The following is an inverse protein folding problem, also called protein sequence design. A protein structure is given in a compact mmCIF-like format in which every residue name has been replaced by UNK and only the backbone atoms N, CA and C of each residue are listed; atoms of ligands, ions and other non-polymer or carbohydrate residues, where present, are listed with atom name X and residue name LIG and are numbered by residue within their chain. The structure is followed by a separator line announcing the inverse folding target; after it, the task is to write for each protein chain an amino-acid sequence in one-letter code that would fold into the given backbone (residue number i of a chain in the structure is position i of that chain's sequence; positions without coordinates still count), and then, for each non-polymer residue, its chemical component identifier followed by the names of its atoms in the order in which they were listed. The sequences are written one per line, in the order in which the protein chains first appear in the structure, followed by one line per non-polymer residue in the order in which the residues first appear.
data_IF_755902567607
#
_entry.id   IF_755902567607
#
_cell.length_a   1.000
_cell.length_b   1.000
_cell.length_c   1.000
_cell.angle_alpha   90.00
_cell.angle_beta   90.00
_cell.angle_gamma   90.00
#
_symmetry.space_group_name_H-M   'P 1'
#
loop_
_entity.id
_entity.type
_entity.pdbx_description
1 polymer ?
#
# COMPACT_ATOMS: atom_id res chain seq x y z
N UNK A 1 -26.35 3.53 0.94
CA UNK A 1 -25.04 4.54 -0.36
C UNK A 1 -24.15 3.37 -0.72
N UNK A 2 -23.84 4.08 -2.44
CA UNK A 2 -22.77 2.98 -2.97
C UNK A 2 -21.88 3.73 -3.70
N UNK A 3 -20.67 3.35 -3.62
CA UNK A 3 -19.06 4.79 -3.86
C UNK A 3 -18.79 3.73 -4.81
N UNK A 4 -18.28 4.59 -6.04
CA UNK A 4 -17.52 3.78 -7.11
C UNK A 4 -15.91 4.53 -6.64
N UNK A 5 -14.60 3.99 -6.22
CA UNK A 5 -13.84 4.15 -5.89
C UNK A 5 -12.79 4.07 -7.24
N UNK A 6 -12.08 5.01 -7.79
CA UNK A 6 -10.71 4.90 -8.54
C UNK A 6 -9.48 4.81 -8.21
N UNK A 7 -8.85 3.58 -8.38
CA UNK A 7 -7.07 4.09 -8.08
C UNK A 7 -5.94 3.95 -9.36
N UNK A 8 -5.70 4.98 -9.19
CA UNK A 8 -4.50 5.04 -10.15
C UNK A 8 -3.45 5.38 -9.81
N UNK A 9 -2.57 5.25 -8.62
CA UNK A 9 -1.25 5.68 -8.16
C UNK A 9 -0.11 5.55 -8.46
N UNK A 10 -0.27 4.68 -8.95
CA UNK A 10 1.39 3.52 -9.35
C UNK A 10 0.90 2.70 -10.49
N UNK A 11 1.58 0.84 -10.19
CA UNK A 11 1.33 0.22 -11.28
C UNK A 11 0.15 -0.03 -11.78
N UNK A 12 -1.24 -0.02 -11.05
CA UNK A 12 -2.64 -0.38 -11.18
C UNK A 12 -3.73 0.56 -11.33
N UNK A 13 -4.11 0.57 -12.23
CA UNK A 13 -5.84 1.05 -12.75
C UNK A 13 -7.04 0.57 -11.93
N UNK A 14 -7.73 0.62 -10.82
CA UNK A 14 -8.63 -0.34 -10.39
C UNK A 14 -9.69 0.73 -10.23
N UNK A 15 -10.80 -0.10 -10.31
CA UNK A 15 -12.45 0.21 -9.88
C UNK A 15 -12.69 -0.75 -9.05
N UNK A 16 -13.06 0.63 -7.64
CA UNK A 16 -14.49 -0.55 -6.98
C UNK A 16 -15.63 -0.22 -6.44
N UNK A 17 -16.55 -0.90 -6.26
CA UNK A 17 -17.67 -0.45 -5.59
C UNK A 17 -17.76 -1.01 -4.58
N UNK A 18 -18.30 -0.51 -3.56
CA UNK A 18 -18.77 -0.64 -2.27
C UNK A 18 -20.24 -0.13 -1.69
N UNK A 19 -20.72 -0.45 -0.67
CA UNK A 19 -21.83 -0.27 0.18
C UNK A 19 -21.89 -0.16 1.41
N UNK A 20 -22.77 0.35 2.05
CA UNK A 20 -22.43 1.39 3.64
C UNK A 20 -22.98 -0.18 4.48
N UNK A 21 -23.12 -1.22 4.05
CA UNK A 21 -23.43 -2.26 4.33
C UNK A 21 -21.90 -3.24 4.76
N UNK A 22 -20.81 -2.82 5.10
CA UNK A 22 -19.64 -2.95 4.09
C UNK A 22 -19.62 -4.12 3.60
N UNK A 23 -19.96 -4.21 2.37
CA UNK A 23 -19.96 -4.80 1.20
C UNK A 23 -19.23 -4.60 0.03
N UNK A 24 -18.35 -5.14 -0.26
CA UNK A 24 -17.39 -4.88 -1.63
C UNK A 24 -18.40 -5.56 -2.78
N UNK A 25 -18.82 -4.96 -4.05
CA UNK A 25 -19.68 -5.47 -4.77
C UNK A 25 -18.86 -5.63 -5.95
N UNK A 26 -17.90 -4.93 -6.42
CA UNK A 26 -16.61 -5.50 -7.40
C UNK A 26 -15.44 -4.42 -6.71
N UNK A 27 -14.72 -5.41 -7.51
CA UNK A 27 -13.20 -4.87 -7.88
C UNK A 27 -12.23 -5.74 -8.94
N UNK A 28 -12.11 -4.53 -9.89
CA UNK A 28 -11.43 -4.83 -11.38
C UNK A 28 -10.69 -4.08 -11.22
N UNK A 29 -9.66 -4.59 -11.74
CA UNK A 29 -8.20 -3.81 -11.86
C UNK A 29 -7.23 -4.52 -13.40
N UNK A 30 -6.44 -3.42 -14.01
CA UNK A 30 -5.37 -3.70 -14.51
C UNK A 30 -4.48 -3.07 -14.07
N UNK A 31 -3.31 -3.94 -14.25
CA UNK A 31 -1.92 -3.94 -13.44
C UNK A 31 -0.84 -3.45 -14.70
N UNK A 32 -0.80 -2.54 -15.16
CA UNK A 32 0.85 -2.06 -15.82
C UNK A 32 1.77 -3.08 -14.90
N UNK A 33 2.76 -3.59 -16.00
CA UNK A 33 3.74 -4.71 -16.14
C UNK A 33 5.20 -3.88 -16.79
N UNK A 34 6.10 -3.10 -16.05
CA UNK A 34 7.14 -2.68 -17.04
C UNK A 34 7.81 -4.04 -18.02
N UNK A 35 8.53 -3.77 -19.07
CA UNK A 35 9.16 -4.87 -19.85
C UNK A 35 10.20 -4.51 -19.18
N UNK A 36 11.09 -3.37 -19.08
CA UNK A 36 12.41 -3.78 -18.27
C UNK A 36 12.68 -2.61 -17.34
N UNK A 37 13.02 -2.74 -15.72
CA UNK A 37 13.52 -2.12 -14.86
C UNK A 37 12.13 -1.58 -14.11
N UNK A 38 12.20 -0.65 -13.45
CA UNK A 38 10.91 -0.53 -12.76
C UNK A 38 9.71 0.78 -13.52
N UNK A 39 9.00 0.81 -12.66
CA UNK A 39 7.64 1.91 -13.43
C UNK A 39 8.31 3.09 -14.31
N UNK A 40 7.69 2.77 -15.79
CA UNK A 40 7.65 4.60 -16.60
C UNK A 40 6.46 5.30 -16.56
N UNK A 41 6.32 6.34 -15.74
CA UNK A 41 5.17 6.57 -15.55
C UNK A 41 4.54 7.05 -16.33
N UNK A 42 4.75 7.34 -17.34
CA UNK A 42 4.16 8.16 -18.99
C UNK A 42 3.65 6.67 -19.33
N UNK A 43 4.21 5.92 -19.46
CA UNK A 43 4.24 4.13 -20.23
C UNK A 43 2.89 3.47 -19.21
N UNK A 44 2.99 3.77 -18.24
CA UNK A 44 1.86 3.45 -17.32
C UNK A 44 0.76 3.89 -17.33
N UNK A 45 0.43 5.41 -17.20
CA UNK A 45 -0.29 6.65 -17.60
C UNK A 45 -1.01 6.24 -19.71
N UNK A 46 -0.28 5.77 -20.21
CA UNK A 46 -1.05 5.69 -21.67
C UNK A 46 -1.53 4.09 -21.70
N UNK A 47 -0.89 3.16 -20.79
CA UNK A 47 -1.87 2.05 -20.36
C UNK A 47 -2.93 2.02 -20.18
N UNK A 48 -3.28 2.97 -18.93
CA UNK A 48 -4.43 3.13 -17.77
C UNK A 48 -6.02 4.20 -18.65
N UNK A 49 -5.23 4.86 -19.53
CA UNK A 49 -5.89 5.72 -20.57
C UNK A 49 -6.78 4.51 -21.73
N UNK A 50 -5.86 3.72 -22.18
CA UNK A 50 -5.93 2.80 -23.03
C UNK A 50 -7.00 1.08 -22.37
N UNK A 51 -6.89 1.28 -21.10
CA UNK A 51 -7.56 -0.11 -20.29
C UNK A 51 -8.84 0.84 -19.23
N UNK A 52 -8.94 1.86 -19.36
CA UNK A 52 -9.92 3.01 -18.30
C UNK A 52 -11.52 2.57 -18.36
N UNK A 53 -11.79 2.35 -19.43
CA UNK A 53 -12.80 2.42 -20.39
C UNK A 53 -13.58 0.73 -19.81
N UNK A 54 -12.19 -0.09 -19.85
CA UNK A 54 -12.73 -2.06 -19.96
C UNK A 54 -12.99 -2.22 -18.48
N UNK A 55 -12.03 -1.39 -17.70
CA UNK A 55 -11.95 -1.55 -15.88
C UNK A 55 -13.37 -0.91 -15.37
N UNK A 56 -13.48 -0.19 -15.95
CA UNK A 56 -14.98 0.78 -15.36
C UNK A 56 -16.32 0.19 -15.69
N UNK A 57 -16.50 -0.78 -16.90
CA UNK A 57 -17.32 -1.45 -17.31
C UNK A 57 -17.48 -2.82 -16.56
N UNK A 58 -16.12 -3.25 -16.71
CA UNK A 58 -15.93 -5.11 -15.83
C UNK A 58 -16.38 -4.64 -14.39
N UNK A 59 -16.27 -3.16 -13.09
CA UNK A 59 -16.82 -3.04 -12.18
C UNK A 59 -17.96 -2.88 -12.39
N UNK A 60 -18.79 -2.10 -12.93
CA UNK A 60 -20.18 -2.17 -13.28
C UNK A 60 -21.37 -3.00 -13.30
N UNK A 61 -20.75 -3.80 -14.26
CA UNK A 61 -20.98 -5.17 -14.55
C UNK A 61 -21.41 -5.81 -13.50
N UNK A 62 -20.00 -6.50 -13.07
CA UNK A 62 -19.56 -7.06 -11.41
C UNK A 62 -21.08 -6.68 -10.57
N UNK A 63 -20.66 -5.42 -10.29
CA UNK A 63 -21.45 -5.04 -9.51
C UNK A 63 -23.14 -5.57 -9.85
N UNK A 64 -23.60 -5.61 -10.84
CA UNK A 64 -24.72 -4.99 -11.28
C UNK A 64 -25.61 -4.12 -10.97
N UNK A 65 -24.92 -3.17 -11.23
CA UNK A 65 -25.63 -1.62 -11.40
C UNK A 65 -24.78 -0.85 -12.45
N UNK A 66 -25.88 0.54 -13.00
CA UNK A 66 -25.45 1.56 -13.55
C UNK A 66 -24.76 2.19 -12.63
N UNK A 67 -24.05 3.56 -13.40
CA UNK A 67 -23.23 4.82 -12.73
C UNK A 67 -24.34 5.60 -12.60
N UNK A 68 -25.48 5.79 -12.60
CA UNK A 68 -26.79 6.41 -12.48
C UNK A 68 -26.92 5.81 -10.84
N UNK A 69 -26.68 4.82 -10.48
CA UNK A 69 -27.19 4.37 -8.81
C UNK A 69 -25.94 4.71 -8.12
N UNK A 70 -25.20 4.84 -8.39
CA UNK A 70 -23.59 5.44 -7.21
C UNK A 70 -24.01 6.91 -6.99
N UNK A 71 -24.38 6.65 -5.39
CA UNK A 71 -24.32 8.35 -4.71
C UNK A 71 -23.02 8.82 -4.78
N UNK A 72 -22.04 8.86 -4.76
CA UNK A 72 -20.77 9.01 -4.78
C UNK A 72 -19.28 8.72 -5.81
N UNK A 73 -17.99 9.17 -6.40
CA UNK A 73 -17.01 8.90 -6.87
C UNK A 73 -16.44 9.36 -6.44
N UNK A 74 -15.74 8.49 -5.54
CA UNK A 74 -14.44 8.67 -5.06
C UNK A 74 -13.22 8.40 -5.86
N UNK A 75 -12.50 9.39 -5.22
CA UNK A 75 -10.98 9.35 -6.49
C UNK A 75 -9.67 9.32 -5.67
N UNK A 76 -8.24 8.60 -5.47
CA UNK A 76 -6.84 8.57 -5.51
C UNK A 76 -6.47 9.52 -6.14
N UNK A 77 -6.45 11.03 -5.07
CA UNK A 77 -5.25 12.12 -5.47
C UNK A 77 -4.46 12.06 -5.20
N UNK A 78 -3.82 11.28 -4.59
CA UNK A 78 -2.41 11.37 -4.01
C UNK A 78 -2.30 10.36 -2.60
N UNK A 79 -1.20 10.51 -2.00
CA UNK A 79 0.34 10.19 -3.20
C UNK A 79 0.49 9.59 -4.06
N UNK A 80 1.33 9.88 -5.00
CA UNK A 80 1.80 8.73 -6.54
C UNK A 80 2.00 9.36 -7.46
N UNK A 81 2.34 9.25 -8.52
CA UNK A 81 3.05 8.82 -9.57
C UNK A 81 1.55 10.41 -10.42
N UNK A 82 2.54 11.65 -10.89
CA UNK A 82 1.85 12.88 -11.27
C UNK A 82 1.06 12.40 -12.60
N UNK A 83 1.47 11.37 -13.55
CA UNK A 83 1.44 11.04 -14.79
C UNK A 83 -0.43 10.05 -14.39
N UNK A 84 0.33 9.07 -13.83
CA UNK A 84 -0.85 8.13 -13.55
C UNK A 84 -2.06 8.81 -12.26
N UNK A 85 -1.71 9.27 -11.31
CA UNK A 85 -2.69 10.32 -10.87
C UNK A 85 -3.73 10.91 -11.53
N UNK A 86 -3.21 11.62 -12.78
CA UNK A 86 -3.88 12.28 -13.76
C UNK A 86 -5.00 11.54 -14.43
N UNK A 87 -4.82 10.42 -14.95
CA UNK A 87 -5.07 9.72 -15.42
C UNK A 87 -6.78 9.32 -14.59
N UNK A 88 -6.65 8.95 -13.43
CA UNK A 88 -7.94 8.44 -12.73
C UNK A 88 -8.59 9.88 -12.02
N UNK A 89 -7.98 10.95 -12.07
CA UNK A 89 -8.67 12.24 -11.81
C UNK A 89 -8.99 12.96 -12.96
N UNK A 90 -9.11 12.89 -13.72
CA UNK A 90 -9.75 12.80 -15.54
C UNK A 90 -10.68 11.97 -15.55
N UNK A 91 -10.75 10.98 -15.24
CA UNK A 91 -11.74 9.54 -15.40
C UNK A 91 -12.88 9.77 -14.42
N UNK A 92 -12.34 10.21 -12.98
CA UNK A 92 -13.38 10.82 -11.81
C UNK A 92 -14.22 11.99 -11.87
N UNK A 93 -13.82 13.09 -12.44
CA UNK A 93 -13.91 14.71 -13.04
C UNK A 93 -14.90 14.03 -14.11
N UNK A 94 -14.61 13.58 -15.25
CA UNK A 94 -15.79 13.11 -16.31
C UNK A 94 -16.92 12.37 -15.48
N UNK A 95 -16.85 11.76 -15.09
CA UNK A 95 -18.30 10.54 -14.41
C UNK A 95 -18.86 11.61 -13.49
N UNK A 96 -18.12 12.02 -12.85
CA UNK A 96 -18.74 13.67 -11.82
C UNK A 96 -19.43 14.47 -12.33
N UNK A 97 -18.99 15.30 -13.33
CA UNK A 97 -19.57 16.10 -14.08
C UNK A 97 -21.06 15.51 -15.14
N UNK A 98 -20.69 14.10 -15.86
CA UNK A 98 -21.75 13.55 -16.81
C UNK A 98 -22.53 13.31 -16.23
N UNK A 99 -22.47 12.54 -15.12
CA UNK A 99 -23.49 12.19 -14.63
C UNK A 99 -23.95 12.80 -13.14
N UNK A 100 -23.62 14.25 -12.59
CA UNK A 100 -23.96 15.19 -11.74
C UNK A 100 -24.09 14.15 -10.39
N UNK A 101 -22.65 13.91 -10.06
CA UNK A 101 -22.65 12.90 -8.93
C UNK A 101 -21.17 13.69 -7.82
N UNK A 102 -21.30 13.63 -6.29
CA UNK A 102 -20.47 14.04 -5.97
C UNK A 102 -19.17 13.58 -5.82
N UNK A 103 -18.10 14.18 -5.83
CA UNK A 103 -16.55 13.92 -6.44
C UNK A 103 -16.00 13.74 -4.85
N UNK A 104 -15.37 12.91 -3.97
CA UNK A 104 -14.86 12.62 -3.13
C UNK A 104 -12.88 11.92 -3.11
N UNK A 105 -12.48 13.43 -2.41
CA UNK A 105 -11.06 13.27 -2.80
C UNK A 105 -10.33 12.34 -1.53
N UNK A 106 -9.22 11.16 -2.07
CA UNK A 106 -9.34 10.30 -1.39
C UNK A 106 -7.60 10.31 -1.46
N UNK A 107 -7.23 9.70 -0.09
CA UNK A 107 -5.59 9.75 0.56
C UNK A 107 -5.34 8.26 0.43
N UNK A 108 -4.40 7.97 -0.91
CA UNK A 108 -4.12 6.79 -1.28
C UNK A 108 -3.48 5.67 0.25
N UNK A 109 -2.80 6.37 1.35
CA UNK A 109 -2.41 5.77 2.28
C UNK A 109 -3.59 5.57 3.43
N UNK A 110 -3.92 6.52 3.58
CA UNK A 110 -5.44 6.32 4.55
C UNK A 110 -6.40 5.33 3.81
N UNK A 111 -6.14 5.22 2.71
CA UNK A 111 -7.16 4.01 2.20
C UNK A 111 -6.50 2.78 2.25
N UNK A 112 -5.18 2.58 2.10
CA UNK A 112 -4.62 1.11 3.01
C UNK A 112 -5.04 0.96 4.11
N UNK A 113 -4.82 2.11 5.37
CA UNK A 113 -5.57 1.75 6.26
C UNK A 113 -6.60 1.44 6.84
N UNK A 114 -7.83 2.27 6.01
CA UNK A 114 -9.13 1.99 6.06
C UNK A 114 -9.80 0.83 5.89
N UNK A 115 -9.06 0.22 4.35
CA UNK A 115 -9.55 -0.95 3.75
C UNK A 115 -9.20 -2.55 4.48
N UNK A 116 -7.98 -1.87 5.34
CA UNK A 116 -7.56 -2.84 6.17
C UNK A 116 -7.86 -3.06 7.53
N UNK A 117 -8.58 -1.91 8.15
CA UNK A 117 -9.65 -1.72 9.46
C UNK A 117 -10.67 -2.58 9.12
N UNK A 118 -11.58 -2.26 7.54
CA UNK A 118 -12.56 -2.82 7.59
C UNK A 118 -12.75 -4.19 7.41
N UNK A 119 -11.78 -4.59 7.12
CA UNK A 119 -11.51 -6.39 6.56
C UNK A 119 -11.19 -7.05 7.77
N UNK A 120 -10.27 -6.52 8.39
CA UNK A 120 -9.98 -7.20 9.64
C UNK A 120 -10.28 -6.89 11.43
N UNK A 121 -11.63 -6.17 10.97
CA UNK A 121 -12.17 -5.55 11.97
C UNK A 121 -11.22 -4.64 13.55
N UNK A 122 -9.72 -4.39 13.41
CA UNK A 122 -9.35 -3.82 13.49
C UNK A 122 -9.49 -2.64 14.15
N UNK A 123 -9.86 -2.07 15.31
CA UNK A 123 -10.07 -1.00 15.86
C UNK A 123 -9.36 0.40 15.92
N UNK A 124 -8.11 0.49 16.53
CA UNK A 124 -7.37 1.04 17.27
C UNK A 124 -5.28 1.29 17.28
N UNK A 125 -5.52 0.22 16.38
CA UNK A 125 -3.95 -0.41 15.73
C UNK A 125 -3.18 0.83 15.72
N UNK A 126 -1.77 -0.05 16.17
CA UNK A 126 -0.41 0.52 15.71
C UNK A 126 -0.62 0.16 14.15
N UNK A 127 -0.12 1.14 13.08
CA UNK A 127 -0.43 0.66 11.74
C UNK A 127 1.09 0.38 11.09
N UNK A 128 1.15 -0.77 10.26
CA UNK A 128 2.29 -0.89 9.76
C UNK A 128 2.34 -0.61 8.42
N UNK A 129 2.75 0.33 7.94
CA UNK A 129 2.21 0.59 6.26
C UNK A 129 3.53 0.40 5.67
N UNK A 130 3.73 -0.84 4.82
CA UNK A 130 4.55 -1.52 3.85
C UNK A 130 4.33 -1.50 2.25
N UNK A 131 4.95 -0.83 1.58
CA UNK A 131 5.09 -1.15 0.12
C UNK A 131 6.12 -0.62 -0.69
N UNK A 132 6.17 -0.25 -1.74
CA UNK A 132 7.10 -0.25 -2.58
C UNK A 132 7.63 1.01 -2.63
N UNK A 133 6.92 2.18 -2.23
CA UNK A 133 6.97 3.34 -1.68
C UNK A 133 7.19 4.02 -0.39
N UNK A 134 6.56 3.18 0.60
CA UNK A 134 6.12 3.56 1.85
C UNK A 134 6.83 2.31 2.91
N UNK A 135 7.40 3.10 4.18
CA UNK A 135 7.45 2.25 5.18
C UNK A 135 7.43 2.91 6.74
N UNK A 136 6.47 2.84 6.94
CA UNK A 136 5.70 3.88 7.93
C UNK A 136 4.95 2.87 8.86
N UNK A 137 5.56 3.60 10.62
CA UNK A 137 4.65 3.45 11.66
C UNK A 137 3.71 4.35 12.34
N UNK A 138 2.35 3.85 12.15
CA UNK A 138 1.98 5.51 12.33
C UNK A 138 0.32 4.57 13.43
N UNK A 139 -0.21 5.83 14.00
CA UNK A 139 -1.61 5.37 14.63
C UNK A 139 -2.37 6.79 14.42
N UNK A 140 -3.61 6.48 14.48
CA UNK A 140 -4.93 7.78 14.65
C UNK A 140 -4.60 8.65 16.49
N UNK A 141 -4.30 9.43 16.08
CA UNK A 141 -4.08 10.68 17.40
C UNK A 141 -4.76 11.83 16.85
N UNK A 142 -5.93 12.15 17.42
CA UNK A 142 -6.52 13.86 17.41
C UNK A 142 -6.75 13.75 16.11
N UNK A 143 -7.54 13.10 15.63
CA UNK A 143 -8.46 13.13 13.98
C UNK A 143 -7.07 13.12 12.83
N UNK A 144 -5.63 12.38 13.13
CA UNK A 144 -5.30 12.08 12.00
C UNK A 144 -4.13 11.02 12.05
N UNK A 145 -4.02 10.55 11.11
CA UNK A 145 -2.92 9.58 11.39
C UNK A 145 -1.38 10.08 11.29
N UNK A 146 -0.78 10.17 12.48
CA UNK A 146 0.51 10.59 12.71
C UNK A 146 1.40 9.31 12.70
N UNK A 147 2.68 9.83 11.98
CA UNK A 147 3.77 9.47 11.69
C UNK A 147 4.62 9.53 12.93
N UNK A 148 4.77 8.26 13.64
CA UNK A 148 5.44 8.06 14.54
C UNK A 148 7.07 7.02 14.53
N UNK A 149 7.44 6.75 13.14
CA UNK A 149 8.51 6.42 12.44
C UNK A 149 8.39 6.01 11.24
N UNK A 150 9.54 6.09 10.66
CA UNK A 150 9.58 5.75 9.11
C UNK A 150 10.77 5.57 8.47
N UNK A 151 10.89 4.65 6.94
CA UNK A 151 12.33 5.13 6.54
C UNK A 151 12.76 6.27 6.54
N UNK A 152 14.84 6.31 6.68
CA UNK A 152 15.19 7.68 5.99
C UNK A 152 15.78 7.90 5.40
N UNK A 153 15.41 6.43 4.23
CA UNK A 153 16.01 6.70 2.70
C UNK A 153 14.96 5.83 2.03
N UNK A 154 15.64 4.54 1.73
CA UNK A 154 14.63 3.85 0.84
C UNK A 154 13.30 2.97 1.59
N UNK A 155 12.28 3.22 1.06
CA UNK A 155 10.99 1.78 1.49
C UNK A 155 11.57 0.55 1.18
N UNK A 156 11.19 -0.65 2.48
CA UNK A 156 11.12 -1.79 2.58
C UNK A 156 11.18 -2.39 1.26
N UNK A 157 10.21 -2.57 0.92
CA UNK A 157 9.93 -2.62 -1.18
C UNK A 157 10.87 -2.64 -1.59
N UNK A 158 10.73 -1.33 -1.77
CA UNK A 158 11.51 -0.39 -2.89
C UNK A 158 13.38 -1.66 -2.73
N UNK A 159 13.53 -1.45 -1.50
CA UNK A 159 15.37 -2.32 -1.17
C UNK A 159 14.82 -3.90 -1.32
N UNK A 160 13.68 -4.32 -1.23
CA UNK A 160 13.52 -5.74 -2.00
C UNK A 160 13.90 -6.03 -3.24
N UNK A 161 13.18 -5.39 -3.89
CA UNK A 161 13.20 -5.37 -5.18
C UNK A 161 14.55 -4.66 -5.92
N UNK A 162 15.00 -3.92 -5.35
CA UNK A 162 16.27 -3.45 -5.90
C UNK A 162 16.90 -4.77 -5.97
N UNK A 163 17.47 -5.28 -4.64
CA UNK A 163 18.19 -6.12 -4.07
C UNK A 163 17.88 -6.86 -4.99
N UNK A 164 16.51 -8.20 -5.19
CA UNK A 164 16.47 -8.83 -6.23
C UNK A 164 16.48 -8.81 -7.48
N UNK A 165 16.54 -7.31 -8.29
CA UNK A 165 17.46 -6.71 -9.56
C UNK A 165 18.53 -7.22 -9.83
N UNK A 166 19.45 -6.51 -9.00
CA UNK A 166 20.66 -6.58 -8.70
C UNK A 166 21.35 -7.96 -8.15
N UNK A 167 20.53 -8.73 -7.55
CA UNK A 167 21.20 -10.32 -7.54
C UNK A 167 20.49 -10.97 -8.76
N UNK A 168 19.89 -10.45 -9.55
CA UNK A 168 19.55 -11.21 -10.78
C UNK A 168 18.30 -11.95 -10.96
N UNK A 169 17.88 -12.44 -9.80
CA UNK A 169 16.43 -13.43 -9.04
C UNK A 169 15.33 -12.50 -10.16
N UNK A 170 15.43 -11.43 -10.06
CA UNK A 170 14.09 -10.47 -10.59
C UNK A 170 14.20 -9.99 -12.13
N UNK A 171 13.71 -9.88 -12.97
CA UNK A 171 11.96 -10.37 -12.98
C UNK A 171 11.87 -11.51 -13.26
N UNK A 172 10.52 -12.35 -12.57
CA UNK A 172 9.52 -12.08 -12.49
C UNK A 172 9.39 -11.52 -10.72
N UNK A 173 8.97 -10.69 -9.97
CA UNK A 173 9.07 -10.14 -8.43
C UNK A 173 8.48 -10.91 -7.44
N UNK A 174 7.33 -11.30 -8.24
CA UNK A 174 6.21 -12.17 -7.39
C UNK A 174 5.93 -13.41 -8.02
N UNK A 175 5.68 -14.72 -7.76
CA UNK A 175 5.46 -15.96 -8.22
C UNK A 175 4.31 -16.10 -7.02
N UNK A 176 3.40 -16.78 -7.53
CA UNK A 176 2.38 -17.48 -6.43
C UNK A 176 2.68 -16.75 -5.02
N UNK A 177 2.31 -15.54 -5.03
CA UNK A 177 2.40 -14.51 -4.11
C UNK A 177 3.19 -14.12 -3.03
N UNK A 178 5.00 -15.37 -3.69
CA UNK A 178 5.53 -15.18 -2.62
C UNK A 178 7.03 -14.42 -3.86
N UNK A 179 7.56 -13.09 -2.79
CA UNK A 179 8.47 -11.98 -3.60
C UNK A 179 9.46 -12.82 -3.51
N UNK A 180 10.03 -12.72 -4.57
CA UNK A 180 11.64 -13.24 -5.15
C UNK A 180 12.95 -12.91 -4.01
N UNK A 181 13.19 -12.13 -3.53
CA UNK A 181 13.97 -12.28 -2.56
C UNK A 181 13.68 -13.35 -1.23
N UNK A 182 12.23 -13.27 -0.78
CA UNK A 182 11.67 -14.32 -0.09
C UNK A 182 12.06 -15.62 -0.56
N UNK A 183 11.81 -15.87 -2.16
CA UNK A 183 12.15 -17.35 -2.13
C UNK A 183 13.35 -17.94 -2.30
N UNK A 184 14.50 -16.81 -2.56
CA UNK A 184 15.91 -17.08 -2.65
C UNK A 184 16.36 -17.00 -1.26
N UNK A 185 15.54 -16.74 -0.20
CA UNK A 185 16.49 -16.91 1.43
C UNK A 185 15.90 -17.98 1.45
N UNK A 186 15.06 -19.07 1.22
CA UNK A 186 15.18 -20.43 1.42
C UNK A 186 16.29 -21.39 1.43
N UNK A 187 16.66 -21.72 2.77
CA UNK A 187 17.80 -22.69 2.55
C UNK A 187 18.71 -21.98 2.83
N UNK A 188 19.13 -20.42 3.41
CA UNK A 188 20.21 -19.85 3.35
C UNK A 188 20.49 -19.83 4.62
N UNK A 189 21.80 -19.22 4.96
CA UNK A 189 22.43 -18.99 6.49
C UNK A 189 22.80 -17.63 6.73
N UNK A 190 22.50 -17.56 8.41
CA UNK A 190 22.96 -15.94 8.30
C UNK A 190 24.55 -15.53 8.33
N UNK A 191 24.44 -14.73 7.44
CA UNK A 191 25.88 -13.98 7.55
C UNK A 191 25.84 -12.50 8.08
N UNK A 192 26.48 -12.16 8.96
CA UNK A 192 26.44 -10.46 9.23
C UNK A 192 26.36 -9.53 8.43
N UNK A 193 25.28 -8.55 8.22
CA UNK A 193 24.73 -7.36 7.79
C UNK A 193 24.50 -6.65 8.95
N UNK A 194 25.19 -4.91 8.33
CA UNK A 194 24.44 -4.19 9.10
C UNK A 194 23.29 -4.25 9.43
N UNK A 195 22.93 -3.15 11.03
CA UNK A 195 21.58 -3.35 11.27
C UNK A 195 21.50 -2.07 11.86
N UNK A 196 20.44 -0.91 11.03
CA UNK A 196 20.50 -0.04 11.56
C UNK A 196 18.53 0.43 12.21
N UNK A 197 18.58 0.84 13.50
CA UNK A 197 17.91 1.48 13.98
C UNK A 197 17.99 2.34 14.41
N UNK A 198 17.26 4.04 14.34
CA UNK A 198 16.93 5.12 15.03
C UNK A 198 16.66 5.88 15.29
N UNK A 199 16.30 5.05 16.58
CA UNK A 199 14.87 5.88 17.40
C UNK A 199 13.78 4.59 16.96
N UNK A 200 12.87 5.52 16.09
CA UNK A 200 11.66 5.18 15.58
C UNK A 200 11.50 4.78 14.09
N UNK A 201 12.92 5.04 13.42
CA UNK A 201 13.34 5.43 11.79
C UNK A 201 14.22 3.75 11.81
N UNK A 202 13.80 3.51 10.60
CA UNK A 202 14.62 2.61 9.48
C UNK A 202 15.26 3.08 8.76
N UNK A 203 15.98 2.34 8.07
CA UNK A 203 16.98 3.13 7.07
C UNK A 203 17.85 1.04 6.29
N UNK A 204 17.47 1.37 5.10
CA UNK A 204 18.05 -0.02 4.40
C UNK A 204 18.83 0.04 2.68
N UNK A 205 19.18 1.00 2.85
CA UNK A 205 20.07 1.29 1.61
C UNK A 205 21.66 1.21 2.25
N UNK A 206 22.37 0.98 3.52
CA UNK A 206 23.56 0.80 3.76
C UNK A 206 23.39 -0.56 3.89
N UNK A 207 21.84 -1.68 4.05
CA UNK A 207 21.84 -3.00 4.18
C UNK A 207 21.56 -3.16 2.80
N UNK A 208 21.36 -2.67 1.66
CA UNK A 208 21.45 -3.19 0.40
C UNK A 208 22.87 -2.80 -0.26
N UNK A 209 23.91 -1.93 0.37
CA UNK A 209 25.03 -1.82 -0.45
C UNK A 209 25.84 -3.08 0.51
N UNK A 210 25.59 -3.39 1.69
CA UNK A 210 26.32 -4.48 2.15
C UNK A 210 26.12 -5.69 1.58
N UNK A 211 24.87 -5.84 1.43
CA UNK A 211 24.04 -7.08 0.80
C UNK A 211 25.13 -7.61 -0.80
N UNK A 212 24.73 -6.51 -1.67
CA UNK A 212 25.55 -6.40 -2.76
C UNK A 212 26.95 -6.54 -2.82
N UNK A 213 27.40 -5.87 -1.41
CA UNK A 213 29.52 -6.29 -1.82
C UNK A 213 29.45 -7.59 -1.29
N UNK A 214 28.61 -8.39 -0.11
CA UNK A 214 28.62 -9.64 0.53
C UNK A 214 28.94 -10.65 -1.31
N UNK A 215 27.57 -10.67 -1.55
CA UNK A 215 27.49 -11.22 -2.71
C UNK A 215 28.88 -11.34 -3.95
N UNK A 216 29.17 -10.06 -4.07
CA UNK A 216 30.55 -9.66 -5.38
C UNK A 216 31.29 -10.38 -4.38
N UNK A 217 31.70 -10.46 -3.30
CA UNK A 217 33.27 -10.89 -2.56
C UNK A 217 32.89 -12.80 -2.57
N UNK A 218 31.55 -13.23 -3.26
CA UNK A 218 31.62 -14.62 -3.26
C UNK A 218 30.66 -14.96 -2.51
N UNK A 219 29.92 -14.51 -1.44
CA UNK A 219 28.70 -15.31 -0.63
C UNK A 219 27.93 -16.03 -1.17
N UNK A 220 27.19 -17.14 -0.88
CA UNK A 220 26.06 -17.61 -1.84
C UNK A 220 25.21 -17.00 -1.45
N UNK A 221 24.33 -17.53 -2.54
CA UNK A 221 23.21 -16.31 -3.53
C UNK A 221 22.21 -16.15 -1.96
N UNK A 222 21.68 -17.61 -1.72
CA UNK A 222 20.86 -17.63 -0.32
C UNK A 222 21.04 -17.55 0.76
N UNK A 223 22.14 -17.23 1.40
CA UNK A 223 23.01 -17.04 2.27
C UNK A 223 22.71 -15.18 2.57
N UNK A 224 23.10 -14.52 1.32
CA UNK A 224 22.91 -13.39 1.31
C UNK A 224 21.64 -12.68 1.02
N UNK A 225 20.47 -13.83 0.60
CA UNK A 225 18.84 -13.27 0.71
C UNK A 225 18.87 -13.18 1.85
N UNK A 226 19.14 -14.41 2.42
CA UNK A 226 18.63 -14.66 3.92
C UNK A 226 19.01 -13.52 4.61
N UNK A 227 19.89 -13.01 4.79
CA UNK A 227 20.89 -12.41 5.96
C UNK A 227 20.11 -10.56 5.51
N UNK A 228 19.91 -10.68 4.21
CA UNK A 228 19.28 -9.01 4.33
C UNK A 228 17.30 -9.25 4.49
N UNK A 229 17.21 -9.69 3.84
CA UNK A 229 15.95 -10.18 4.48
C UNK A 229 15.50 -10.04 5.92
N UNK A 230 16.31 -11.23 6.68
CA UNK A 230 16.33 -11.15 8.20
C UNK A 230 16.54 -9.80 9.08
N UNK A 231 17.52 -9.40 8.74
CA UNK A 231 17.74 -7.92 8.96
C UNK A 231 16.67 -6.68 8.70
N UNK A 232 16.58 -6.87 7.78
CA UNK A 232 15.45 -6.04 6.95
C UNK A 232 14.07 -5.96 7.70
N UNK A 233 13.70 -6.83 7.66
CA UNK A 233 12.26 -7.73 8.62
C UNK A 233 12.38 -7.41 10.46
N UNK A 234 13.52 -7.99 11.27
CA UNK A 234 13.96 -8.03 12.36
C UNK A 234 13.94 -6.37 12.92
N UNK A 235 14.62 -5.53 11.60
CA UNK A 235 14.64 -3.91 12.11
C UNK A 235 12.52 -3.31 12.01
N UNK A 236 11.89 -3.58 11.09
CA UNK A 236 10.84 -2.96 10.82
C UNK A 236 9.99 -3.57 11.89
N UNK A 237 10.28 -4.77 12.83
CA UNK A 237 9.14 -5.74 13.24
C UNK A 237 10.25 -4.57 14.99
N UNK A 238 11.17 -4.52 15.25
CA UNK A 238 11.64 -3.48 16.44
C UNK A 238 10.82 -2.38 16.50
N UNK A 239 11.19 -1.63 15.32
CA UNK A 239 10.66 -0.23 15.70
C UNK A 239 8.92 -0.40 15.64
N UNK A 240 8.58 -1.34 14.81
CA UNK A 240 6.68 -1.51 15.25
C UNK A 240 6.59 -1.79 16.91
N UNK A 241 7.77 -2.87 17.15
CA UNK A 241 7.47 -3.02 18.91
C UNK A 241 7.83 -1.64 19.90
N UNK A 242 8.44 -1.09 19.78
CA UNK A 242 9.44 0.31 20.12
C UNK A 242 7.38 1.40 20.72
N UNK A 243 6.95 1.15 19.38
CA UNK A 243 5.90 2.30 19.00
C UNK A 243 4.71 1.69 19.36
N UNK A 244 4.16 0.44 19.92
CA UNK A 244 3.50 -0.20 20.92
C UNK A 244 3.78 0.23 21.95
N UNK A 245 5.32 0.12 22.42
CA UNK A 245 5.39 0.31 24.05
C UNK A 245 5.36 1.69 24.09
N UNK A 246 5.50 2.51 23.51
CA UNK A 246 5.39 4.19 23.31
C UNK A 246 4.00 4.65 23.28
N UNK A 247 3.50 4.19 22.74
CA UNK A 247 1.70 4.47 22.07
C UNK A 247 0.44 3.90 23.41
N UNK A 248 1.19 2.80 23.93
CA UNK A 248 0.08 1.70 24.83
C UNK A 248 -1.12 1.20 24.15
N UNK A 249 -0.52 0.95 22.50
CA UNK A 249 -1.78 0.44 21.45
C UNK A 249 -1.85 -1.36 21.73
N UNK A 250 -2.92 -1.72 21.30
CA UNK A 250 -2.79 -3.12 21.84
C UNK A 250 -3.00 -4.03 20.76
N UNK A 251 -3.36 -3.31 19.66
CA UNK A 251 -3.48 -4.06 18.04
C UNK A 251 -2.41 -3.60 17.40
N UNK A 252 -2.28 -4.37 16.41
CA UNK A 252 -1.11 -4.00 15.23
C UNK A 252 -1.76 -4.33 14.16
N UNK A 253 -1.92 -3.15 12.95
CA UNK A 253 -2.26 -3.64 11.60
C UNK A 253 -1.22 -3.48 10.86
N UNK A 254 -0.94 -4.67 9.63
CA UNK A 254 -0.42 -4.60 8.76
C UNK A 254 -0.95 -4.09 7.25
N UNK A 255 -0.88 -3.19 6.38
CA UNK A 255 -1.24 -2.83 5.38
C UNK A 255 -0.10 -2.73 4.51
N UNK A 256 -0.44 -2.59 2.96
CA UNK A 256 0.09 -2.43 2.20
C UNK A 256 1.00 -3.55 1.47
N UNK A 257 1.52 -4.05 0.21
CA UNK A 257 1.58 -5.07 -0.71
C UNK A 257 2.79 -5.81 0.11
N UNK A 258 3.91 -5.50 1.01
CA UNK A 258 4.79 -6.15 1.45
C UNK A 258 4.13 -6.92 2.96
N UNK A 259 3.01 -6.36 3.04
CA UNK A 259 1.95 -6.98 4.28
C UNK A 259 1.80 -8.19 3.73
N UNK A 260 1.86 -9.02 2.62
CA UNK A 260 1.19 -9.86 2.39
C UNK A 260 2.46 -11.51 2.51
N UNK A 261 3.84 -10.81 2.77
CA UNK A 261 4.70 -11.67 2.73
C UNK A 261 5.02 -12.77 4.34
N UNK A 262 4.54 -14.15 4.31
CA UNK A 262 4.46 -14.74 5.33
C UNK A 262 5.45 -14.67 5.93
N UNK A 263 6.75 -14.78 5.52
CA UNK A 263 7.94 -14.80 6.42
C UNK A 263 8.29 -13.39 7.55
N UNK A 264 6.94 -12.17 6.88
CA UNK A 264 7.48 -11.02 7.86
C UNK A 264 6.14 -10.87 8.90
N UNK A 265 4.89 -11.82 8.36
CA UNK A 265 3.89 -11.57 9.17
C UNK A 265 4.07 -12.63 10.34
N UNK A 266 5.08 -13.91 10.13
CA UNK A 266 5.18 -14.85 11.17
C UNK A 266 6.09 -13.96 11.74
N UNK A 267 7.08 -13.37 12.08
CA UNK A 267 8.11 -12.16 12.38
C UNK A 267 7.01 -11.27 13.67
N UNK A 268 6.27 -11.16 13.23
CA UNK A 268 4.95 -10.44 13.67
C UNK A 268 4.08 -11.06 14.68
N UNK A 269 3.78 -12.23 14.13
CA UNK A 269 3.31 -12.88 15.19
C UNK A 269 3.54 -13.17 16.37
N UNK A 270 5.02 -13.52 16.59
CA UNK A 270 6.25 -14.12 17.50
C UNK A 270 5.80 -12.57 18.09
N UNK A 271 6.07 -11.80 17.66
CA UNK A 271 5.95 -10.02 18.59
C UNK A 271 4.72 -10.10 19.38
N UNK A 272 3.70 -10.21 18.45
CA UNK A 272 2.40 -9.75 19.00
C UNK A 272 2.21 -10.97 20.01
N UNK A 273 2.33 -12.11 20.15
CA UNK A 273 2.68 -13.30 21.25
C UNK A 273 3.16 -12.81 22.33
N UNK A 274 4.50 -12.38 22.31
CA UNK A 274 5.18 -11.85 23.45
C UNK A 274 5.11 -10.72 23.89
N UNK A 275 3.94 -9.65 23.30
CA UNK A 275 3.57 -8.66 23.97
C UNK A 275 2.36 -8.61 24.73
N UNK A 276 1.73 -9.85 23.94
CA UNK A 276 0.08 -9.72 24.49
C UNK A 276 -0.61 -8.37 23.87
N UNK A 277 -0.27 -8.69 22.29
CA UNK A 277 -0.75 -7.68 21.50
C UNK A 277 -1.98 -8.78 20.49
N UNK A 278 -2.61 -7.99 19.83
CA UNK A 278 -3.32 -8.58 18.57
C UNK A 278 -2.77 -8.22 17.28
N UNK A 279 -2.49 -9.03 16.42
CA UNK A 279 -2.13 -9.05 15.28
C UNK A 279 -3.15 -8.89 14.12
N UNK A 280 -3.34 -7.84 13.26
CA UNK A 280 -4.15 -7.80 11.82
C UNK A 280 -3.28 -7.62 10.95
N UNK A 281 -3.88 -8.53 9.95
CA UNK A 281 -3.00 -8.33 8.68
C UNK A 281 -4.62 -8.53 7.22
N UNK A 282 -3.96 -7.37 6.85
CA UNK A 282 -4.85 -7.41 5.50
C UNK A 282 -4.68 -8.31 4.91
N UNK A 283 -5.54 -8.95 4.37
CA UNK A 283 -5.73 -9.59 3.32
C UNK A 283 -5.06 -9.42 2.17
N UNK A 284 -4.23 -10.17 1.56
CA UNK A 284 -3.51 -10.17 0.14
C UNK A 284 -3.97 -9.57 -0.85
N UNK A 285 -5.09 -10.33 -1.39
CA UNK A 285 -5.82 -9.56 -2.14
C UNK A 285 -6.27 -7.95 -1.81
N UNK A 286 -6.30 -7.38 -0.97
CA UNK A 286 -6.80 -6.09 -1.07
C UNK A 286 -5.36 -5.22 -0.11
N UNK A 287 -4.35 -6.19 0.22
CA UNK A 287 -3.35 -5.52 1.10
C UNK A 287 -2.41 -5.07 -0.53
N UNK A 288 -2.21 -4.83 -1.93
CA UNK A 288 -2.15 -4.54 -2.92
C UNK A 288 -2.99 -3.13 -3.50
N UNK A 289 -2.85 -2.07 -4.37
CA UNK A 289 -3.22 -1.19 -4.59
C UNK A 289 -4.90 -1.60 -5.74
N UNK A 290 -6.19 -1.40 -5.37
CA UNK A 290 -7.08 -1.55 -5.64
C UNK A 290 -8.17 -0.38 -5.68
N UNK A 291 -9.12 -0.26 -6.45
CA UNK A 291 -10.56 0.67 -6.05
C UNK A 291 -11.72 0.91 -4.86
N UNK A 292 -11.51 -0.95 -4.46
CA UNK A 292 -11.94 -0.89 -3.77
C UNK A 292 -11.85 -0.30 -2.06
N UNK A 293 -10.28 -0.01 -1.95
CA UNK A 293 -9.94 0.68 -0.84
C UNK A 293 -10.11 2.22 -0.71
N UNK A 294 -10.16 2.53 -2.36
CA UNK A 294 -10.56 4.38 -2.70
C UNK A 294 -12.14 4.05 -2.58
N UNK A 295 -12.92 3.65 -2.66
CA UNK A 295 -14.17 3.67 -2.67
C UNK A 295 -15.08 3.61 -1.10
N UNK A 296 -14.07 2.50 -0.15
CA UNK A 296 -14.33 2.91 1.12
C UNK A 296 -13.70 3.89 1.98
N UNK A 297 -12.88 4.54 1.71
CA UNK A 297 -12.60 5.68 2.43
C UNK A 297 -13.29 6.68 2.10
N UNK A 298 -13.51 6.73 0.20
CA UNK A 298 -14.49 7.80 -0.34
C UNK A 298 -15.81 7.75 0.93
N UNK A 299 -16.26 6.65 1.17
CA UNK A 299 -17.89 6.48 1.28
C UNK A 299 -18.12 6.26 2.72
N UNK A 300 -16.60 6.45 3.79
CA UNK A 300 -16.48 7.11 5.15
C UNK A 300 -16.37 8.78 4.60
N UNK A 301 -15.57 9.63 4.18
CA UNK A 301 -15.53 10.67 3.90
C UNK A 301 -16.78 11.31 3.08
N UNK A 302 -17.52 10.47 2.41
CA UNK A 302 -18.88 11.06 2.15
C UNK A 302 -19.69 11.31 2.70
N UNK A 303 -19.57 10.30 4.03
CA UNK A 303 -20.84 10.23 4.86
C UNK A 303 -20.52 11.52 6.09
N UNK A 304 -19.37 11.89 5.97
CA UNK A 304 -18.92 12.98 6.72
C UNK A 304 -18.87 14.43 5.87
N UNK A 305 -20.01 14.31 4.50
CA UNK A 305 -19.82 15.66 4.11
C UNK A 305 -18.24 16.17 3.20
N UNK A 306 -17.42 15.30 3.18
CA UNK A 306 -16.05 15.53 2.54
C UNK A 306 -16.45 15.53 1.18
N UNK A 307 -16.53 16.53 0.04
CA UNK A 307 -16.23 16.30 -1.63
C UNK A 307 -15.85 17.82 -1.47
N UNK A 308 -15.28 17.50 -2.88
CA UNK A 308 -14.69 18.63 -4.02
C UNK A 308 -15.01 18.78 -4.93
N UNK A 309 -15.37 20.52 -5.58
CA UNK A 309 -15.39 20.42 -7.08
C UNK A 309 -14.72 19.85 -8.04
N UNK A 310 -15.15 19.20 -9.05
CA UNK A 310 -14.47 18.24 -10.26
C UNK A 310 -12.93 19.70 -10.56
N UNK A 311 -13.35 21.13 -10.59
CA UNK A 311 -12.62 21.93 -10.76
C UNK A 311 -11.54 21.91 -9.90
N UNK A 312 -11.49 21.61 -8.89
CA UNK A 312 -10.65 21.90 -7.46
C UNK A 312 -10.44 20.43 -7.35
N UNK A 313 -10.10 19.23 -7.84
CA UNK A 313 -9.52 17.83 -7.29
C UNK A 313 -8.47 17.89 -8.14
N UNK A 314 -7.74 18.65 -7.93
CA UNK A 314 -6.29 18.53 -7.99
C UNK A 314 -5.22 17.20 -7.38
N UNK A 315 -4.51 16.88 -8.04
CA UNK A 315 -3.64 15.82 -8.08
C UNK A 315 -2.77 16.71 -6.79
N UNK A 316 -1.71 15.66 -6.33
CA UNK A 316 -1.03 15.71 -4.69
C UNK A 316 0.16 14.63 -4.55
N UNK A 317 0.76 14.97 -5.82
CA UNK A 317 1.78 13.64 -5.32
C UNK A 317 2.60 13.42 -4.45
N UNK A 318 2.75 14.27 -3.52
CA UNK A 318 3.44 14.14 -2.16
C UNK A 318 2.21 14.42 -1.24
N UNK A 319 1.47 13.70 -0.86
CA UNK A 319 0.31 14.15 -0.27
C UNK A 319 0.52 12.74 1.24
N UNK A 320 0.95 13.63 1.89
CA UNK A 320 1.60 13.02 3.29
C UNK A 320 0.06 12.77 4.30
N UNK A 321 0.67 11.22 4.83
CA UNK A 321 -0.58 10.73 5.08
C UNK A 321 -1.02 11.62 6.40
N UNK A 322 -0.14 12.16 7.14
CA UNK A 322 -0.43 12.93 8.63
C UNK A 322 -1.14 14.29 8.24
N UNK A 323 -1.34 14.87 6.84
CA UNK A 323 -1.36 15.57 6.50
C UNK A 323 -3.48 15.37 5.95
N UNK A 324 -3.85 14.87 6.92
CA UNK A 324 -4.99 14.26 5.93
C UNK A 324 -6.18 14.20 7.33
N UNK A 325 -7.20 15.24 7.61
CA UNK A 325 -8.13 14.52 9.04
C UNK A 325 -8.88 13.52 8.13
N UNK A 326 -9.17 12.60 9.28
CA UNK A 326 -9.90 11.32 9.61
C UNK A 326 -11.09 11.87 10.37
N UNK A 327 -12.47 11.67 10.19
CA UNK A 327 -13.39 12.07 11.05
C UNK A 327 -14.13 10.55 12.05
N UNK A 328 -14.40 9.77 11.75
CA UNK A 328 -14.68 8.57 11.90
C UNK A 328 -13.52 7.93 12.89
#
# INVERSE_FOLDING_TARGET
VLVLGIESTAHTFGVGVVSDEPRILADARYNYVPKVGGIHPREAAESFISNAPRVLSEALRSAGISIESVDAIAVALGPGLGPCLRVGATVARVLAVYYSKPLVPVNHAVAHIEIGKMLTGARDPLVVYISGGNTVIAALYGGRYRVFGETLDIALGNFMDTLARELGIAPPYVVEGVHALDRCAEGGRYIEMPYVVKGQDTSYSGLLTAALRVYRSGARLEDVCFSAREVAYSSLVEVAERGLSQLGKREVLLVGGVAASRYLVEKFEVMARYRGVELYVTPPKYAVDNGVMIAWTGLLLYKHGVTVEPERAYVRQRWRLDSVDVYW
#
